data_IF_793971338283
#
_entry.id   IF_793971338283
#
_cell.length_a   1.000
_cell.length_b   1.000
_cell.length_c   1.000
_cell.angle_alpha   90.00
_cell.angle_beta   90.00
_cell.angle_gamma   90.00
#
_symmetry.space_group_name_H-M   'P 1'
#
loop_
_entity.id
_entity.type
_entity.pdbx_description
1 polymer ?
#
# COMPACT_ATOMS: atom_id res chain seq x y z
N UNK A 1 -5.47 -13.16 19.10
CA UNK A 1 -4.80 -14.74 19.21
C UNK A 1 -3.76 -14.36 19.49
N UNK A 2 -3.35 -15.47 20.53
CA UNK A 2 -1.84 -15.49 21.31
C UNK A 2 -0.53 -15.98 20.35
N UNK A 3 0.57 -15.67 20.64
CA UNK A 3 1.45 -16.10 19.83
C UNK A 3 1.29 -18.19 19.63
N UNK A 4 1.15 -18.59 20.57
CA UNK A 4 1.02 -20.07 20.52
C UNK A 4 0.03 -20.85 19.49
N UNK A 5 -1.08 -19.98 19.71
CA UNK A 5 -2.42 -20.16 18.63
C UNK A 5 -1.62 -20.02 17.38
N UNK A 6 -1.22 -18.80 17.23
CA UNK A 6 -0.96 -18.33 16.04
C UNK A 6 0.17 -19.18 14.98
N UNK A 7 1.21 -19.79 15.73
CA UNK A 7 2.14 -20.88 15.35
C UNK A 7 1.65 -22.26 14.97
N UNK A 8 0.59 -22.55 15.78
CA UNK A 8 0.27 -23.83 15.23
C UNK A 8 -0.84 -23.66 14.60
N UNK A 9 -1.46 -22.52 14.13
CA UNK A 9 -2.22 -22.22 12.66
C UNK A 9 -1.64 -22.28 11.69
N UNK A 10 -0.31 -21.16 11.65
CA UNK A 10 0.72 -21.47 10.21
C UNK A 10 0.94 -22.17 10.33
N UNK A 11 1.50 -23.24 11.38
CA UNK A 11 1.80 -24.85 10.85
C UNK A 11 1.20 -25.78 10.15
N UNK A 12 -0.12 -25.53 11.05
CA UNK A 12 -0.95 -25.89 10.39
C UNK A 12 -1.18 -26.00 8.72
N UNK A 13 -1.36 -24.83 8.75
CA UNK A 13 -2.19 -24.07 6.59
C UNK A 13 -0.77 -24.59 5.91
N UNK A 14 0.57 -24.38 6.54
CA UNK A 14 1.37 -25.12 5.57
C UNK A 14 1.54 -26.48 5.32
N UNK A 15 0.61 -27.11 5.89
CA UNK A 15 0.31 -28.99 6.20
C UNK A 15 2.18 -29.83 6.77
N UNK A 16 2.23 -28.56 7.71
CA UNK A 16 3.98 -29.25 8.93
C UNK A 16 3.36 -30.17 9.62
N UNK A 17 3.99 -31.28 10.21
CA UNK A 17 4.24 -31.69 11.44
C UNK A 17 4.97 -30.74 12.13
N UNK A 18 4.81 -30.61 13.72
CA UNK A 18 5.71 -30.16 14.75
C UNK A 18 7.51 -30.52 14.49
N UNK A 19 7.92 -32.05 13.88
CA UNK A 19 8.87 -32.59 13.83
C UNK A 19 9.74 -31.51 11.97
N UNK A 20 8.32 -31.73 11.24
CA UNK A 20 9.18 -30.86 10.34
C UNK A 20 9.30 -29.56 10.50
N UNK A 21 8.92 -28.61 11.15
CA UNK A 21 8.99 -27.44 11.95
C UNK A 21 10.22 -27.35 12.42
N UNK A 22 10.89 -28.39 13.12
CA UNK A 22 11.66 -28.49 14.44
C UNK A 22 12.75 -28.16 13.28
N UNK A 23 13.15 -29.39 12.60
CA UNK A 23 13.74 -29.36 11.54
C UNK A 23 14.28 -28.17 9.96
N UNK A 24 12.78 -27.74 10.04
CA UNK A 24 13.11 -26.17 9.41
C UNK A 24 13.47 -24.90 9.93
N UNK A 25 12.92 -25.17 11.32
CA UNK A 25 13.77 -24.02 12.23
C UNK A 25 15.44 -24.52 13.36
N UNK A 26 15.56 -25.61 12.62
CA UNK A 26 16.97 -25.74 13.44
C UNK A 26 16.49 -25.88 14.93
N UNK A 27 15.54 -26.95 15.42
CA UNK A 27 14.76 -26.79 16.83
C UNK A 27 14.34 -28.30 17.31
N UNK A 28 14.33 -28.85 18.37
CA UNK A 28 13.70 -29.82 18.54
C UNK A 28 12.43 -29.93 18.19
N UNK A 29 11.29 -30.89 18.09
CA UNK A 29 10.27 -31.10 18.08
C UNK A 29 9.65 -30.17 19.35
N UNK A 30 10.11 -31.10 20.72
CA UNK A 30 10.05 -30.38 22.06
C UNK A 30 9.98 -29.50 22.03
N UNK A 31 10.36 -28.70 21.58
CA UNK A 31 10.85 -27.21 21.58
C UNK A 31 9.33 -26.27 20.72
N UNK A 32 9.09 -27.01 19.79
CA UNK A 32 7.80 -26.37 18.62
C UNK A 32 7.23 -26.96 19.95
N UNK A 33 6.66 -27.60 20.25
CA UNK A 33 5.03 -28.54 21.31
C UNK A 33 5.18 -27.23 22.32
N UNK A 34 6.56 -26.81 23.07
CA UNK A 34 6.66 -25.67 24.13
C UNK A 34 6.23 -24.40 23.88
N UNK A 35 6.53 -24.02 22.37
CA UNK A 35 6.16 -22.45 22.28
C UNK A 35 4.73 -22.90 21.42
N UNK A 36 4.12 -23.83 21.03
CA UNK A 36 2.62 -23.94 20.97
C UNK A 36 1.80 -24.05 21.94
N UNK A 37 2.27 -24.72 23.05
CA UNK A 37 1.97 -24.98 24.35
C UNK A 37 2.11 -23.57 25.68
N UNK A 38 3.11 -22.56 25.45
CA UNK A 38 2.73 -20.96 25.11
C UNK A 38 3.62 -21.43 26.81
N UNK A 39 4.55 -22.54 26.88
CA UNK A 39 5.93 -22.83 27.87
C UNK A 39 6.69 -22.21 27.60
N UNK A 40 7.08 -22.00 26.71
CA UNK A 40 8.20 -21.04 26.33
C UNK A 40 8.54 -20.28 24.99
N UNK A 41 9.26 -19.21 25.25
CA UNK A 41 9.01 -18.38 23.70
C UNK A 41 10.15 -18.51 23.12
N UNK A 42 10.09 -18.21 21.86
CA UNK A 42 11.17 -18.78 20.48
C UNK A 42 12.17 -16.87 20.76
N UNK A 43 13.70 -17.53 21.11
CA UNK A 43 14.80 -16.50 20.78
C UNK A 43 14.69 -15.48 20.07
N UNK A 44 14.90 -14.36 19.73
CA UNK A 44 14.92 -13.22 18.03
C UNK A 44 15.24 -14.05 16.92
N UNK A 45 16.37 -14.79 17.13
CA UNK A 45 16.95 -15.83 15.85
C UNK A 45 16.24 -16.57 15.34
N UNK A 46 15.20 -17.50 16.28
CA UNK A 46 14.16 -18.42 15.95
C UNK A 46 12.96 -17.93 15.28
N UNK A 47 12.41 -16.56 15.92
CA UNK A 47 11.44 -15.71 15.67
C UNK A 47 11.51 -15.01 14.46
N UNK A 48 13.08 -14.86 13.55
CA UNK A 48 13.60 -14.48 12.59
C UNK A 48 13.01 -15.44 11.42
N UNK A 49 13.72 -16.76 11.94
CA UNK A 49 13.42 -17.62 11.15
C UNK A 49 11.88 -18.37 10.69
N UNK A 50 11.35 -18.31 11.94
CA UNK A 50 9.69 -18.34 11.90
C UNK A 50 9.02 -17.53 10.85
N UNK A 51 9.42 -15.86 10.87
CA UNK A 51 8.60 -14.84 10.22
C UNK A 51 9.12 -15.15 8.74
N UNK A 52 10.36 -15.62 8.44
CA UNK A 52 10.84 -15.60 7.22
C UNK A 52 10.10 -17.01 6.29
N UNK A 53 9.83 -17.96 7.21
CA UNK A 53 9.31 -19.60 6.92
C UNK A 53 8.05 -19.05 6.86
N UNK A 54 7.14 -18.45 7.00
CA UNK A 54 5.98 -18.20 6.78
C UNK A 54 5.65 -17.26 6.02
N UNK A 55 5.94 -15.94 6.10
CA UNK A 55 5.86 -15.19 4.91
C UNK A 55 5.44 -13.84 5.78
N UNK A 56 5.22 -13.63 7.34
CA UNK A 56 4.81 -12.99 8.36
C UNK A 56 5.79 -12.18 9.02
N UNK A 57 5.44 -10.81 9.33
CA UNK A 57 6.68 -10.27 10.12
C UNK A 57 6.43 -10.68 11.60
N UNK A 58 7.15 -10.66 12.10
CA UNK A 58 8.01 -10.75 13.75
C UNK A 58 6.72 -10.26 14.46
N UNK A 59 6.27 -9.00 14.28
CA UNK A 59 5.39 -8.34 14.86
C UNK A 59 3.79 -9.22 14.80
N UNK A 60 3.90 -9.67 13.97
CA UNK A 60 2.40 -10.05 13.18
C UNK A 60 2.46 -11.40 14.35
N UNK A 61 3.53 -12.37 14.18
CA UNK A 61 3.47 -13.52 14.57
C UNK A 61 3.56 -13.55 16.51
N UNK A 62 4.16 -12.14 16.94
CA UNK A 62 3.59 -11.90 18.30
C UNK A 62 2.87 -11.41 18.63
N UNK A 63 2.33 -10.25 18.44
CA UNK A 63 0.65 -9.55 18.27
C UNK A 63 -0.30 -10.10 18.09
N UNK A 64 -1.04 -10.65 19.08
CA UNK A 64 -2.57 -10.81 18.90
C UNK A 64 -3.56 -9.87 17.90
N UNK A 65 -3.53 -9.76 17.28
CA UNK A 65 -4.34 -8.88 16.47
C UNK A 65 -4.63 -7.28 17.29
N UNK A 66 -2.79 -6.64 17.28
CA UNK A 66 -3.58 -5.04 17.32
C UNK A 66 -3.22 -4.82 15.70
N UNK A 67 -3.89 -4.11 15.15
CA UNK A 67 -4.06 -3.67 14.07
C UNK A 67 -2.35 -2.45 13.48
N UNK A 68 -1.23 -3.68 13.43
CA UNK A 68 -0.12 -3.01 12.82
C UNK A 68 -0.32 -2.18 11.58
N UNK A 69 0.24 -0.84 11.03
CA UNK A 69 -0.90 -0.24 10.01
C UNK A 69 0.31 0.17 8.85
N UNK A 70 1.46 -0.51 8.79
CA UNK A 70 2.55 -0.47 8.06
C UNK A 70 2.75 -1.53 6.88
N UNK A 71 2.35 -2.72 6.30
CA UNK A 71 2.91 -3.50 5.42
C UNK A 71 1.78 -3.11 4.13
N UNK A 72 0.62 -3.52 4.44
CA UNK A 72 -0.46 -2.95 2.76
C UNK A 72 -0.49 -1.85 2.01
N UNK A 73 0.23 -1.09 2.75
CA UNK A 73 0.54 0.12 1.70
C UNK A 73 1.47 0.67 0.63
N UNK A 74 2.40 -0.35 0.28
CA UNK A 74 3.34 -0.14 -0.33
C UNK A 74 3.02 -1.34 -1.94
N UNK A 75 2.43 -2.40 -2.13
CA UNK A 75 1.67 -2.85 -3.24
C UNK A 75 0.58 -1.83 -3.76
N UNK A 76 -0.16 -1.40 -3.43
CA UNK A 76 -1.97 -0.90 -3.05
C UNK A 76 -1.00 0.20 -4.54
N UNK A 77 -0.33 1.04 -3.54
CA UNK A 77 0.37 2.75 -4.39
C UNK A 77 1.07 1.99 -5.70
N UNK A 78 2.15 0.84 -5.83
CA UNK A 78 2.37 0.49 -7.19
C UNK A 78 1.50 0.33 -8.47
N UNK A 79 0.39 -0.39 -8.21
CA UNK A 79 -0.66 -0.44 -9.12
C UNK A 79 -1.36 0.65 -9.69
N UNK A 80 -2.06 1.26 -9.12
CA UNK A 80 -2.50 2.33 -8.85
C UNK A 80 -1.36 4.10 -9.39
N UNK A 81 -0.23 3.83 -9.33
CA UNK A 81 0.86 4.79 -9.97
C UNK A 81 1.11 4.33 -11.37
N UNK A 82 0.94 2.91 -11.82
CA UNK A 82 0.94 2.56 -13.11
C UNK A 82 -0.48 3.28 -14.05
N UNK A 83 -0.99 3.23 -13.52
CA UNK A 83 -2.68 3.89 -14.29
C UNK A 83 -2.44 5.55 -14.26
N UNK A 84 -1.49 6.21 -14.01
CA UNK A 84 -1.30 7.73 -14.73
C UNK A 84 -0.77 8.34 -15.80
N UNK A 85 -1.59 9.01 -16.63
CA UNK A 85 -1.12 9.39 -18.17
C UNK A 85 -0.72 10.83 -17.45
N UNK A 86 0.09 11.73 -17.77
CA UNK A 86 0.68 12.81 -17.72
C UNK A 86 1.19 13.13 -19.35
N UNK A 87 0.38 14.55 -19.69
CA UNK A 87 1.17 14.94 -20.93
C UNK A 87 1.26 16.55 -20.84
N UNK A 88 2.31 17.14 -21.28
CA UNK A 88 2.77 18.82 -20.84
C UNK A 88 3.38 19.27 -22.32
N UNK A 89 2.80 20.22 -22.81
CA UNK A 89 2.96 20.56 -23.76
C UNK A 89 4.14 21.62 -23.84
N UNK A 90 5.26 21.50 -24.58
CA UNK A 90 6.37 22.04 -24.67
C UNK A 90 6.35 23.72 -24.79
N UNK A 91 5.53 23.98 -25.90
CA UNK A 91 4.84 25.47 -25.83
C UNK A 91 4.48 26.15 -24.42
N UNK A 92 5.50 27.12 -23.73
CA UNK A 92 4.54 27.76 -22.67
C UNK A 92 4.60 29.11 -23.00
N UNK A 93 2.89 29.87 -22.27
CA UNK A 93 3.29 31.34 -22.36
C UNK A 93 3.16 31.31 -20.72
N UNK A 94 3.98 32.58 -21.07
CA UNK A 94 4.26 33.14 -19.29
C UNK A 94 4.55 32.06 -18.14
N UNK A 95 5.16 30.76 -18.83
CA UNK A 95 5.44 29.73 -17.96
C UNK A 95 4.81 28.67 -17.46
N UNK A 96 3.22 29.16 -17.87
CA UNK A 96 2.57 28.32 -17.92
C UNK A 96 2.49 27.18 -19.19
N UNK A 97 2.47 26.00 -19.51
CA UNK A 97 2.30 25.38 -20.22
C UNK A 97 0.70 25.23 -21.07
N UNK A 98 0.89 25.67 -22.36
CA UNK A 98 -1.00 25.74 -23.68
C UNK A 98 -1.48 24.18 -22.93
N UNK A 99 -1.00 22.98 -22.66
CA UNK A 99 -1.61 22.04 -22.82
C UNK A 99 -0.99 21.16 -21.40
N UNK A 100 -1.97 20.92 -20.72
CA UNK A 100 -1.66 20.20 -19.27
C UNK A 100 -2.92 18.88 -19.31
N UNK A 101 -2.62 17.61 -19.62
CA UNK A 101 -3.20 16.58 -18.92
C UNK A 101 -2.79 16.03 -18.26
N UNK A 102 -3.57 15.42 -16.89
CA UNK A 102 -2.80 14.24 -15.90
C UNK A 102 -4.35 13.46 -15.30
N UNK A 103 -4.34 12.15 -15.64
CA UNK A 103 -5.47 11.45 -15.63
C UNK A 103 -4.89 10.04 -14.82
N UNK A 104 -5.55 10.17 -14.02
CA UNK A 104 -4.88 9.17 -12.48
C UNK A 104 -4.70 9.28 -11.62
N UNK A 105 -5.17 8.25 -10.27
CA UNK A 105 -5.81 8.04 -9.10
C UNK A 105 -4.56 8.56 -8.34
N UNK A 106 -3.94 9.70 -8.69
CA UNK A 106 -3.00 10.40 -7.76
C UNK A 106 -3.56 12.00 -7.88
N UNK A 107 -3.13 12.62 -6.74
CA UNK A 107 -3.30 14.18 -6.20
C UNK A 107 -2.59 15.32 -6.98
N UNK A 108 -2.21 14.75 -8.12
CA UNK A 108 -1.58 15.95 -8.65
C UNK A 108 -2.70 16.82 -9.47
N UNK A 109 -2.02 18.12 -9.83
CA UNK A 109 -2.92 19.32 -10.49
C UNK A 109 -2.86 19.75 -11.93
N UNK A 110 -2.94 19.47 -12.86
CA UNK A 110 -2.97 19.75 -14.01
C UNK A 110 -3.46 21.18 -13.94
N UNK A 111 -2.53 21.92 -14.37
CA UNK A 111 -1.90 23.22 -14.72
C UNK A 111 -1.81 24.02 -16.04
N UNK A 112 -2.52 24.67 -16.60
CA UNK A 112 -2.23 25.29 -18.05
C UNK A 112 -3.50 26.12 -18.79
N UNK A 113 -3.16 26.53 -20.03
CA UNK A 113 -4.30 27.15 -20.14
C UNK A 113 -5.25 26.47 -20.64
N UNK A 114 -5.09 24.98 -21.28
CA UNK A 114 -5.57 24.00 -21.32
C UNK A 114 -5.21 22.94 -20.19
N UNK A 115 -6.74 22.43 -19.35
CA UNK A 115 -5.98 21.58 -18.63
C UNK A 115 -6.88 20.45 -18.20
N UNK A 116 -6.89 19.42 -18.30
CA UNK A 116 -7.36 18.78 -17.86
C UNK A 116 -7.01 17.37 -16.85
N UNK A 117 -7.46 16.86 -15.66
CA UNK A 117 -7.17 16.12 -15.03
C UNK A 117 -8.23 15.92 -13.65
N UNK A 118 -7.73 15.16 -13.08
CA UNK A 118 -8.80 14.79 -11.68
C UNK A 118 -8.74 16.39 -10.71
N UNK A 119 -7.57 17.01 -10.71
CA UNK A 119 -7.67 18.40 -10.07
C UNK A 119 -6.98 19.00 -11.18
N UNK A 120 -7.59 20.42 -11.69
CA UNK A 120 -7.06 20.71 -13.07
C UNK A 120 -7.61 22.75 -12.77
N UNK A 121 -6.32 23.15 -12.78
CA UNK A 121 -6.65 24.68 -12.94
C UNK A 121 -6.29 25.24 -14.30
N UNK A 122 -7.11 26.01 -14.86
CA UNK A 122 -6.64 26.63 -16.19
C UNK A 122 -7.28 28.00 -16.44
N UNK A 123 -6.90 28.09 -17.75
CA UNK A 123 -7.60 29.16 -18.47
C UNK A 123 -8.95 28.39 -18.87
N UNK A 124 -8.80 27.36 -19.44
CA UNK A 124 -10.24 26.18 -19.90
C UNK A 124 -9.43 24.76 -18.88
N UNK A 125 -10.25 24.49 -18.23
CA UNK A 125 -10.43 23.75 -17.08
C UNK A 125 -11.40 22.54 -16.89
N UNK A 126 -11.16 21.16 -17.07
CA UNK A 126 -11.84 19.84 -17.29
C UNK A 126 -11.59 19.09 -16.30
N UNK A 127 -12.28 18.76 -15.21
CA UNK A 127 -11.86 17.55 -14.21
C UNK A 127 -13.19 17.64 -13.17
N UNK A 128 -12.78 17.07 -11.92
CA UNK A 128 -13.13 16.30 -10.89
C UNK A 128 -13.19 18.06 -9.95
N UNK A 129 -12.16 18.27 -9.93
CA UNK A 129 -11.89 19.71 -8.89
C UNK A 129 -11.48 20.24 -10.23
N UNK A 130 -12.15 21.16 -10.46
CA UNK A 130 -11.52 22.22 -11.59
C UNK A 130 -11.86 23.82 -11.37
N UNK A 131 -10.72 24.99 -11.37
CA UNK A 131 -10.75 25.95 -11.17
C UNK A 131 -10.00 26.68 -12.40
N UNK A 132 -10.79 27.65 -12.98
CA UNK A 132 -10.72 28.72 -14.68
C UNK A 132 -11.30 29.72 -14.52
N UNK A 133 -11.35 30.21 -15.86
CA UNK A 133 -12.13 30.85 -16.38
C UNK A 133 -13.09 30.14 -16.80
N UNK A 134 -13.01 29.23 -17.55
CA UNK A 134 -14.09 28.48 -18.01
C UNK A 134 -13.85 27.03 -17.49
N UNK A 135 -14.79 26.73 -17.02
CA UNK A 135 -14.40 25.38 -16.07
C UNK A 135 -15.56 24.58 -15.81
N UNK A 136 -15.01 22.68 -16.46
CA UNK A 136 -16.21 21.69 -16.07
C UNK A 136 -15.55 20.98 -14.91
N UNK A 137 -16.95 20.34 -14.14
CA UNK A 137 -16.25 19.70 -13.37
C UNK A 137 -17.23 19.55 -11.97
N UNK A 138 -16.94 18.27 -11.72
CA UNK A 138 -18.46 18.32 -10.12
C UNK A 138 -17.98 19.25 -9.49
N UNK A 139 -16.84 19.44 -9.09
CA UNK A 139 -16.78 20.81 -7.82
C UNK A 139 -15.86 21.27 -8.94
N UNK A 140 -16.63 22.46 -9.34
CA UNK A 140 -16.15 23.86 -10.06
C UNK A 140 -16.17 25.03 -10.04
N UNK A 141 -14.93 25.80 -9.75
CA UNK A 141 -15.10 27.42 -9.97
C UNK A 141 -14.43 28.26 -11.15
N UNK A 142 -14.97 29.24 -11.46
CA UNK A 142 -14.61 29.54 -12.26
C UNK A 142 -15.45 30.74 -12.58
N UNK A 143 -15.28 31.71 -14.06
CA UNK A 143 -16.21 32.91 -14.59
C UNK A 143 -17.32 32.31 -15.04
N UNK A 144 -17.19 31.02 -15.16
CA UNK A 144 -18.16 30.53 -16.08
C UNK A 144 -17.79 28.81 -15.77
N UNK A 145 -18.59 28.26 -14.61
CA UNK A 145 -18.61 26.80 -13.98
C UNK A 145 -19.57 26.35 -14.41
N UNK A 146 -19.33 24.79 -14.99
CA UNK A 146 -20.28 24.25 -15.87
C UNK A 146 -20.23 22.65 -15.19
#
# INVERSE_FOLDING_TARGET
MDFPQKLMELRRSHGLSQEQLGEKIGVTRQTISKWELGQTTPEMEKLAALSDLFGVSADELIRGTAPSRSEKFQESKSAYQRLSFEYKSSRTFRGIPLVHVNVGAGRRTARGILAVGNKAVGVLSVGFLSVGVVSFGLLAAGLLAF
#
